data_IF_173204261447
#
_entry.id   IF_173204261447
#
_cell.length_a   1.000
_cell.length_b   1.000
_cell.length_c   1.000
_cell.angle_alpha   90.00
_cell.angle_beta   90.00
_cell.angle_gamma   90.00
#
_symmetry.space_group_name_H-M   'P 1'
#
loop_
_entity.id
_entity.type
_entity.pdbx_description
1 polymer ?
#
# COMPACT_ATOMS: atom_id res chain seq x y z
N UNK A 1 60.14 -2.15 -35.62
CA UNK A 1 60.35 -0.59 -34.65
C UNK A 1 59.09 -0.29 -34.87
N UNK A 2 58.73 -0.53 -33.40
CA UNK A 2 58.18 0.39 -32.25
C UNK A 2 57.76 1.70 -32.73
N UNK A 3 56.60 1.60 -32.03
CA UNK A 3 55.70 2.83 -30.59
C UNK A 3 54.48 3.31 -31.74
N UNK A 4 53.50 2.77 -31.59
CA UNK A 4 52.37 4.12 -31.56
C UNK A 4 51.34 3.23 -31.25
N UNK A 5 51.29 2.53 -29.66
CA UNK A 5 50.40 2.39 -28.94
C UNK A 5 50.25 3.46 -28.03
N UNK A 6 49.38 4.50 -28.45
CA UNK A 6 48.90 5.48 -27.10
C UNK A 6 47.61 6.08 -27.73
N UNK A 7 46.55 6.10 -26.31
CA UNK A 7 46.04 7.23 -26.44
C UNK A 7 44.81 6.80 -27.35
N UNK A 8 43.65 6.18 -27.32
CA UNK A 8 42.42 5.66 -27.93
C UNK A 8 41.44 5.50 -26.99
N UNK A 9 41.88 5.25 -26.14
CA UNK A 9 41.20 5.20 -24.40
C UNK A 9 40.82 6.47 -23.59
N UNK A 10 39.42 6.73 -22.99
CA UNK A 10 39.30 7.55 -22.26
C UNK A 10 39.04 9.38 -22.99
N UNK A 11 38.26 9.69 -23.71
CA UNK A 11 37.27 10.20 -24.03
C UNK A 11 35.75 10.08 -24.13
N UNK A 12 35.97 8.63 -23.06
CA UNK A 12 33.88 8.87 -22.91
C UNK A 12 34.10 9.85 -21.64
N UNK A 13 33.53 11.21 -22.18
CA UNK A 13 33.09 11.88 -21.48
C UNK A 13 32.15 11.94 -20.47
N UNK A 14 32.16 11.44 -19.01
CA UNK A 14 31.83 11.35 -18.16
C UNK A 14 30.59 13.26 -18.87
N UNK A 15 29.96 12.92 -19.45
CA UNK A 15 28.35 13.63 -18.95
C UNK A 15 27.75 13.33 -17.72
N UNK A 16 28.47 13.53 -16.60
CA UNK A 16 27.73 13.63 -15.67
C UNK A 16 26.55 14.52 -15.56
N UNK A 17 25.35 13.69 -16.53
CA UNK A 17 23.97 14.25 -16.27
C UNK A 17 23.63 15.05 -14.85
N UNK A 18 23.66 16.15 -15.22
CA UNK A 18 23.12 16.91 -13.82
C UNK A 18 22.37 16.58 -13.65
N UNK A 19 22.09 15.69 -12.52
CA UNK A 19 20.79 14.99 -12.19
C UNK A 19 20.29 16.41 -11.34
N UNK A 20 18.91 16.46 -11.97
CA UNK A 20 17.82 17.16 -11.57
C UNK A 20 17.85 17.26 -10.36
N UNK A 21 17.37 18.04 -8.60
CA UNK A 21 17.63 17.51 -7.37
C UNK A 21 16.42 16.90 -7.48
N UNK A 22 16.42 15.61 -6.91
CA UNK A 22 14.99 14.89 -6.13
C UNK A 22 14.81 15.30 -4.87
N UNK A 23 12.76 15.59 -5.07
CA UNK A 23 12.42 15.68 -4.14
C UNK A 23 11.34 14.49 -3.81
N UNK A 24 11.60 14.07 -2.80
CA UNK A 24 11.17 12.79 -2.27
C UNK A 24 10.31 12.97 -1.24
N UNK A 25 8.80 12.07 -1.27
CA UNK A 25 7.55 12.10 -0.89
C UNK A 25 7.17 10.91 -0.80
N UNK A 26 6.12 10.06 0.10
CA UNK A 26 5.34 8.94 -0.04
C UNK A 26 4.32 9.31 0.97
N UNK A 27 3.22 8.67 0.37
CA UNK A 27 1.84 8.38 1.37
C UNK A 27 2.09 6.86 2.21
N UNK A 28 1.81 7.46 3.31
CA UNK A 28 2.41 6.46 4.57
C UNK A 28 0.77 5.59 4.59
N UNK A 29 -0.39 6.07 4.14
CA UNK A 29 -2.03 5.79 4.82
C UNK A 29 -2.54 6.37 3.90
N UNK A 30 -3.35 5.40 3.48
CA UNK A 30 -4.79 5.70 2.21
C UNK A 30 -5.71 5.45 2.77
N UNK A 31 -6.50 6.18 3.35
CA UNK A 31 -8.10 6.03 3.88
C UNK A 31 -9.12 6.59 2.84
N UNK A 32 -10.06 5.97 3.42
CA UNK A 32 -11.58 6.24 2.61
C UNK A 32 -12.00 5.16 1.37
N UNK A 33 -12.44 6.06 0.25
CA UNK A 33 -12.61 5.51 -0.84
C UNK A 33 -11.88 6.14 -2.08
N UNK A 34 -11.50 5.07 -3.32
CA UNK A 34 -10.89 6.44 -4.42
C UNK A 34 -10.72 7.68 -4.95
N UNK A 35 -12.65 8.19 -4.73
CA UNK A 35 -13.19 9.04 -4.89
C UNK A 35 -13.32 10.48 -3.54
N UNK A 36 -12.59 9.89 -2.55
CA UNK A 36 -12.87 10.58 -1.33
C UNK A 36 -12.19 10.07 -0.55
N UNK A 37 -10.91 10.50 -0.63
CA UNK A 37 -9.31 9.57 0.13
C UNK A 37 -9.09 10.72 1.05
N UNK A 38 -8.33 9.67 2.27
CA UNK A 38 -7.23 10.88 3.06
C UNK A 38 -5.98 9.85 2.88
N UNK A 39 -4.79 10.95 2.68
CA UNK A 39 -3.84 10.56 2.70
C UNK A 39 -2.81 11.15 3.55
N UNK A 40 -2.33 10.35 4.39
CA UNK A 40 -1.31 10.43 5.34
C UNK A 40 -0.15 11.08 4.78
N UNK A 41 0.61 11.40 4.60
CA UNK A 41 2.07 11.88 3.74
C UNK A 41 3.08 12.27 4.53
N UNK A 42 3.74 12.20 4.21
CA UNK A 42 5.94 12.70 4.23
C UNK A 42 6.19 12.92 2.42
N UNK A 43 6.37 14.62 3.07
CA UNK A 43 7.74 15.17 2.09
C UNK A 43 8.95 14.98 2.79
N UNK A 44 9.86 13.95 2.27
CA UNK A 44 11.14 13.66 3.24
C UNK A 44 11.89 15.03 3.13
N UNK A 45 12.09 15.05 2.14
CA UNK A 45 13.27 16.11 1.78
C UNK A 45 13.27 16.51 0.14
N UNK A 46 14.08 17.56 -0.15
CA UNK A 46 14.08 18.19 -1.12
C UNK A 46 15.82 18.55 -1.47
N UNK A 47 16.21 17.34 -2.15
CA UNK A 47 18.04 17.73 -2.61
C UNK A 47 18.38 19.27 -2.99
N UNK A 48 19.72 19.12 -2.66
CA UNK A 48 19.95 21.03 -3.18
C UNK A 48 20.13 20.92 -4.99
N UNK A 49 19.17 21.80 -4.66
CA UNK A 49 19.10 22.16 -6.35
C UNK A 49 20.62 22.76 -6.82
N UNK A 50 20.67 22.80 -8.60
CA UNK A 50 21.85 23.25 -9.25
C UNK A 50 21.51 24.69 -9.82
N UNK A 51 22.52 25.31 -10.50
CA UNK A 51 22.38 26.64 -10.38
C UNK A 51 21.65 26.85 -12.31
N UNK A 52 21.19 25.65 -12.89
CA UNK A 52 20.67 25.55 -14.10
C UNK A 52 19.41 25.15 -14.17
N UNK A 53 18.82 24.22 -13.40
CA UNK A 53 17.31 23.69 -13.57
C UNK A 53 16.75 25.32 -13.65
N UNK A 54 15.81 24.85 -14.53
CA UNK A 54 15.03 25.96 -14.66
C UNK A 54 13.55 25.91 -13.89
N UNK A 55 13.31 26.80 -13.20
CA UNK A 55 11.70 27.38 -12.96
C UNK A 55 10.65 27.23 -14.10
N UNK A 56 10.01 25.56 -13.84
CA UNK A 56 8.75 25.70 -15.27
C UNK A 56 7.68 26.66 -15.18
N UNK A 57 7.96 27.55 -14.30
CA UNK A 57 6.66 28.61 -14.20
C UNK A 57 7.21 30.29 -14.23
N UNK A 58 8.82 30.04 -14.79
CA UNK A 58 9.22 31.51 -14.90
C UNK A 58 8.82 32.19 -16.06
N UNK A 59 8.48 33.71 -16.16
CA UNK A 59 7.76 34.30 -16.77
C UNK A 59 6.21 34.13 -16.82
N UNK A 60 5.84 33.79 -16.16
CA UNK A 60 4.06 33.37 -16.03
C UNK A 60 4.20 34.90 -15.31
N UNK A 61 2.37 35.00 -15.50
CA UNK A 61 1.69 36.39 -14.61
C UNK A 61 1.68 36.22 -13.34
N UNK A 62 1.70 35.07 -12.65
CA UNK A 62 1.84 34.64 -11.22
C UNK A 62 2.36 33.19 -11.28
N UNK A 63 2.81 32.83 -10.10
CA UNK A 63 2.98 31.06 -9.75
C UNK A 63 3.54 30.98 -8.21
N UNK A 64 2.63 29.96 -7.33
CA UNK A 64 3.09 30.16 -6.24
C UNK A 64 3.52 28.34 -6.46
N UNK A 65 3.86 27.89 -5.44
CA UNK A 65 4.04 26.49 -5.17
C UNK A 65 3.25 26.11 -3.47
N UNK A 66 2.95 25.25 -3.92
CA UNK A 66 1.87 24.14 -2.67
C UNK A 66 2.31 23.10 -2.51
N UNK A 67 1.77 22.32 -1.07
CA UNK A 67 1.57 20.86 -0.89
C UNK A 67 0.60 20.63 -1.19
N UNK A 68 0.93 19.48 -2.52
CA UNK A 68 -1.12 19.14 -3.09
C UNK A 68 -0.64 17.88 -3.24
N UNK A 69 -1.72 17.29 -4.06
CA UNK A 69 -1.77 15.97 -4.27
C UNK A 69 -2.55 15.93 -5.84
N UNK A 70 -2.06 14.84 -6.97
CA UNK A 70 -2.25 14.61 -8.06
C UNK A 70 -4.49 14.39 -7.91
N UNK A 71 -4.82 15.14 -8.47
CA UNK A 71 -5.86 14.95 -8.47
C UNK A 71 -7.12 14.71 -9.93
N UNK A 72 -5.97 14.44 -10.58
CA UNK A 72 -6.42 13.89 -12.32
C UNK A 72 -5.77 13.01 -12.49
N UNK A 73 -5.91 12.05 -13.76
CA UNK A 73 -4.93 11.25 -14.34
C UNK A 73 -4.39 11.82 -15.17
N UNK A 74 -4.33 12.70 -15.39
CA UNK A 74 -3.42 13.75 -16.22
C UNK A 74 -1.97 14.14 -15.70
N UNK A 75 -2.24 14.12 -14.27
CA UNK A 75 -0.98 14.68 -13.31
C UNK A 75 -1.29 16.12 -13.05
N UNK A 76 -2.80 16.71 -13.06
CA UNK A 76 -2.80 17.97 -12.72
C UNK A 76 -3.26 17.56 -11.09
N UNK A 77 -2.92 19.12 -9.80
CA UNK A 77 -2.90 19.02 -8.54
C UNK A 77 -4.74 19.24 -8.54
N UNK A 78 -5.70 18.95 -6.88
CA UNK A 78 -6.49 19.16 -6.70
C UNK A 78 -6.50 20.64 -5.83
N UNK A 79 -7.30 20.39 -4.37
CA UNK A 79 -7.22 21.70 -3.98
C UNK A 79 -6.10 21.14 -2.83
N UNK A 80 -5.36 22.17 -2.48
CA UNK A 80 -4.24 22.29 -1.98
C UNK A 80 -4.14 21.73 -0.49
N UNK A 81 -3.32 21.32 0.50
CA UNK A 81 -3.10 20.69 2.02
C UNK A 81 -2.65 22.11 2.12
N UNK A 82 -1.91 22.80 1.71
CA UNK A 82 -0.82 24.05 2.13
C UNK A 82 -0.29 25.02 0.60
N UNK A 83 -0.76 26.16 1.00
CA UNK A 83 -0.15 26.92 -0.26
C UNK A 83 1.43 28.03 0.16
N UNK A 84 2.14 27.75 -0.11
CA UNK A 84 3.10 28.85 -0.17
C UNK A 84 2.68 30.47 -0.80
N UNK A 85 2.43 31.34 0.39
CA UNK A 85 2.06 32.52 -0.20
C UNK A 85 3.35 34.05 -0.21
N UNK A 86 3.72 33.08 -1.56
CA UNK A 86 5.12 33.42 -1.66
C UNK A 86 5.21 33.08 -3.26
N UNK A 87 5.64 34.55 -3.89
CA UNK A 87 5.53 34.47 -5.49
C UNK A 87 6.88 34.06 -6.19
N UNK A 88 6.71 32.66 -6.97
CA UNK A 88 8.36 32.66 -7.62
C UNK A 88 7.97 32.46 -8.99
N UNK A 89 6.90 33.12 -9.76
CA UNK A 89 7.15 33.41 -10.93
C UNK A 89 9.12 34.20 -11.67
N UNK A 90 9.33 34.96 -10.68
CA UNK A 90 10.44 35.58 -10.80
C UNK A 90 11.97 34.89 -10.97
N UNK A 91 11.87 34.03 -10.63
CA UNK A 91 12.64 32.99 -10.07
C UNK A 91 13.15 32.45 -11.55
N UNK A 92 14.08 32.50 -12.60
CA UNK A 92 15.09 31.65 -12.89
C UNK A 92 14.99 30.00 -12.93
N UNK A 93 15.45 29.94 -11.48
CA UNK A 93 15.78 28.85 -11.02
C UNK A 93 15.45 27.71 -10.09
N UNK A 94 15.07 26.49 -10.60
CA UNK A 94 14.60 25.85 -9.14
C UNK A 94 15.95 26.06 -7.84
N UNK A 95 16.36 26.61 -7.77
CA UNK A 95 17.36 26.70 -6.80
C UNK A 95 16.61 28.14 -6.05
N UNK A 96 16.97 29.25 -6.77
CA UNK A 96 16.16 30.07 -6.29
C UNK A 96 14.83 29.76 -5.61
N UNK A 97 13.57 28.88 -6.30
CA UNK A 97 12.61 28.16 -5.92
C UNK A 97 12.95 28.00 -4.52
N UNK A 98 13.76 26.86 -4.45
CA UNK A 98 14.08 26.11 -3.40
C UNK A 98 14.27 26.89 -2.00
N UNK A 99 15.58 27.77 -2.36
CA UNK A 99 16.12 28.74 -1.20
C UNK A 99 14.73 29.37 -0.92
N UNK A 100 13.98 30.48 -1.78
CA UNK A 100 12.39 30.84 -1.32
C UNK A 100 11.46 30.16 -0.37
N UNK A 101 11.28 28.68 -0.58
CA UNK A 101 10.40 27.78 -0.31
C UNK A 101 11.34 27.24 1.35
N UNK A 102 12.15 27.26 1.47
CA UNK A 102 12.95 27.13 2.88
C UNK A 102 13.16 27.87 4.25
N UNK A 103 12.41 29.02 3.39
CA UNK A 103 12.23 30.18 4.32
C UNK A 103 10.97 29.99 5.29
N UNK A 104 9.92 28.96 4.30
CA UNK A 104 8.86 28.92 5.12
C UNK A 104 8.12 28.01 5.30
N UNK A 105 9.67 26.94 5.28
CA UNK A 105 9.21 25.22 6.09
C UNK A 105 10.76 24.47 6.17
N UNK A 106 10.70 23.59 7.10
CA UNK A 106 11.77 22.42 6.86
C UNK A 106 11.10 21.18 6.31
N UNK A 107 11.95 20.27 6.36
CA UNK A 107 11.92 18.87 6.17
C UNK A 107 11.95 17.85 7.28
N UNK A 108 11.02 17.18 7.34
CA UNK A 108 9.95 16.41 6.17
C UNK A 108 8.95 17.28 6.46
N UNK A 109 8.11 17.23 5.84
CA UNK A 109 6.35 18.26 6.01
C UNK A 109 5.49 16.95 5.86
N UNK A 110 5.16 16.63 7.16
CA UNK A 110 3.42 15.73 7.59
C UNK A 110 2.45 16.20 6.87
N UNK A 111 1.45 15.44 7.09
CA UNK A 111 0.24 16.01 7.11
C UNK A 111 -0.66 15.23 6.52
N UNK A 112 -2.36 15.55 6.84
CA UNK A 112 -2.90 14.88 6.28
C UNK A 112 -3.86 15.48 4.85
N UNK A 113 -3.75 15.37 3.20
CA UNK A 113 -4.28 15.73 2.36
C UNK A 113 -5.55 15.09 1.77
N UNK A 114 -6.44 15.66 2.00
CA UNK A 114 -8.23 15.16 1.39
C UNK A 114 -8.33 15.38 -0.30
N UNK A 115 -8.38 13.88 -0.82
CA UNK A 115 -8.54 14.12 -1.99
C UNK A 115 -10.52 13.94 -2.32
N UNK A 116 -10.94 14.45 -2.52
CA UNK A 116 -12.40 14.57 -2.93
C UNK A 116 -12.49 14.65 -4.55
N UNK A 117 -12.93 13.77 -5.68
CA UNK A 117 -12.71 13.65 -6.76
C UNK A 117 -12.75 12.47 -8.07
N UNK A 118 -12.52 12.27 -8.86
CA UNK A 118 -12.09 10.69 -9.87
C UNK A 118 -11.32 10.41 -9.15
N UNK A 119 -11.72 8.98 -9.42
CA UNK A 119 -11.06 8.61 -8.62
C UNK A 119 -9.33 7.96 -9.43
N UNK A 120 -8.30 8.15 -8.51
CA UNK A 120 -6.52 7.93 -8.88
C UNK A 120 -6.71 6.60 -8.44
N UNK A 121 -6.23 5.69 -10.06
CA UNK A 121 -5.74 4.36 -9.47
C UNK A 121 -4.56 4.29 -8.37
N UNK A 122 -4.37 3.57 -7.67
CA UNK A 122 -3.35 3.26 -6.59
C UNK A 122 -1.76 3.28 -7.13
N UNK A 123 -1.05 3.13 -8.39
CA UNK A 123 -0.19 3.37 -8.94
C UNK A 123 0.32 5.58 -9.26
N UNK A 124 -0.93 6.52 -9.31
CA UNK A 124 -0.93 7.52 -9.87
C UNK A 124 -0.78 8.62 -8.36
N UNK A 125 -1.52 7.78 -7.48
CA UNK A 125 -1.54 9.05 -6.10
C UNK A 125 -0.10 9.76 -5.96
N UNK A 126 -0.32 10.70 -5.47
CA UNK A 126 1.26 11.18 -5.28
C UNK A 126 0.39 12.60 -4.46
N UNK A 127 1.60 13.12 -3.34
CA UNK A 127 0.97 14.09 -2.17
C UNK A 127 2.36 14.65 -2.35
N UNK A 128 3.13 15.77 -2.82
CA UNK A 128 4.16 16.58 -3.08
C UNK A 128 4.23 17.83 -3.22
N UNK A 129 5.29 18.83 -3.65
CA UNK A 129 5.79 19.90 -4.15
C UNK A 129 4.78 20.08 -5.12
N UNK A 130 4.19 21.35 -5.69
CA UNK A 130 3.37 21.69 -7.17
C UNK A 130 3.59 22.88 -7.23
N UNK A 131 3.73 23.22 -8.85
CA UNK A 131 3.60 24.98 -9.13
C UNK A 131 2.32 24.91 -9.60
N UNK A 132 1.89 26.00 -9.07
CA UNK A 132 0.52 26.72 -8.98
C UNK A 132 0.30 27.87 -9.95
N UNK A 133 -0.27 28.29 -11.12
CA UNK A 133 -0.80 29.50 -11.43
C UNK A 133 -1.87 30.33 -11.53
N UNK A 134 -3.04 29.27 -10.04
CA UNK A 134 -3.79 30.13 -9.43
C UNK A 134 -3.66 30.44 -8.02
N UNK A 135 -3.90 31.61 -7.84
CA UNK A 135 -3.72 31.58 -6.15
C UNK A 135 -4.49 30.92 -5.10
N UNK A 136 -5.39 30.03 -5.78
CA UNK A 136 -6.66 29.14 -4.92
C UNK A 136 -5.99 27.55 -5.51
N UNK A 137 -4.41 27.19 -5.52
CA UNK A 137 -3.76 26.09 -5.88
C UNK A 137 -4.41 25.42 -6.36
N UNK A 138 -5.13 25.40 -7.72
CA UNK A 138 -6.15 24.38 -8.41
C UNK A 138 -4.94 24.03 -10.13
N UNK A 139 -5.15 22.93 -10.36
CA UNK A 139 -4.91 22.97 -11.78
C UNK A 139 -3.09 22.95 -11.87
N UNK A 140 -2.44 23.21 -10.84
CA UNK A 140 -0.63 22.91 -10.84
C UNK A 140 -0.46 21.53 -11.49
N UNK A 141 1.09 21.63 -11.25
CA UNK A 141 1.79 20.26 -12.20
C UNK A 141 2.85 20.11 -10.40
N UNK A 142 3.18 18.95 -10.60
CA UNK A 142 4.30 18.42 -9.99
C UNK A 142 5.67 19.12 -10.03
N UNK A 143 6.54 19.66 -9.08
CA UNK A 143 7.78 20.05 -9.33
C UNK A 143 8.28 19.22 -10.10
N UNK A 144 9.88 19.49 -11.16
CA UNK A 144 10.72 18.82 -11.85
C UNK A 144 11.48 17.67 -10.70
N UNK A 145 11.66 16.88 -10.78
CA UNK A 145 12.37 16.07 -10.01
C UNK A 145 11.72 15.32 -8.96
N UNK A 146 10.58 15.82 -8.85
CA UNK A 146 9.03 14.97 -7.66
C UNK A 146 9.29 13.25 -7.97
N UNK A 147 10.41 12.92 -6.97
CA UNK A 147 10.21 11.12 -6.65
C UNK A 147 8.59 11.12 -6.17
N UNK A 148 7.46 10.76 -6.84
CA UNK A 148 6.20 9.96 -5.03
C UNK A 148 6.98 8.53 -5.41
N UNK A 149 6.84 8.21 -3.81
CA UNK A 149 6.84 6.54 -3.48
C UNK A 149 5.61 6.12 -3.74
N UNK A 150 5.56 5.12 -4.06
CA UNK A 150 4.51 3.96 -4.30
C UNK A 150 3.13 4.47 -3.04
N UNK A 151 2.11 5.32 -3.40
CA UNK A 151 1.42 4.94 -2.48
C UNK A 151 1.07 3.48 -2.10
N UNK A 152 0.94 3.20 -0.77
CA UNK A 152 0.13 2.30 -0.20
C UNK A 152 -1.36 1.90 -1.15
N UNK A 153 -1.58 0.96 -1.55
CA UNK A 153 -2.71 0.76 -2.23
C UNK A 153 -3.91 1.28 -1.14
N UNK A 154 -5.27 2.06 -1.46
CA UNK A 154 -6.32 2.10 -1.19
C UNK A 154 -6.80 0.62 0.05
N UNK A 155 -5.82 0.38 1.31
CA UNK A 155 -6.27 -0.95 1.47
C UNK A 155 -7.39 -0.84 2.26
N UNK A 156 -8.59 -1.47 0.98
CA UNK A 156 -9.44 -1.77 1.21
C UNK A 156 -10.03 -2.59 2.52
N UNK A 157 -10.01 -2.08 4.15
CA UNK A 157 -9.92 -2.94 5.20
C UNK A 157 -11.16 -3.75 5.15
N UNK A 158 -10.10 -5.28 5.22
CA UNK A 158 -11.46 -6.32 5.56
C UNK A 158 -10.89 -6.82 6.73
N UNK A 159 -12.03 -7.38 7.51
CA UNK A 159 -11.98 -8.15 8.85
C UNK A 159 -12.73 -9.17 8.98
N UNK A 160 -12.70 -10.28 9.61
CA UNK A 160 -13.86 -11.12 10.20
C UNK A 160 -14.27 -10.63 11.53
N UNK A 161 -15.66 -10.19 11.35
CA UNK A 161 -16.11 -9.84 12.71
C UNK A 161 -16.33 -10.60 13.98
N UNK A 162 -16.16 -11.84 13.62
CA UNK A 162 -16.06 -12.30 15.27
C UNK A 162 -15.05 -12.98 15.89
N UNK A 163 -13.42 -12.42 15.19
CA UNK A 163 -12.25 -12.25 15.47
C UNK A 163 -12.10 -13.84 15.74
N UNK A 164 -12.47 -14.41 15.67
CA UNK A 164 -12.45 -15.99 16.01
C UNK A 164 -13.67 -17.35 15.58
N UNK A 165 -13.19 -18.10 15.45
CA UNK A 165 -14.29 -19.53 15.10
C UNK A 165 -13.94 -20.60 16.06
N UNK A 166 -14.36 -21.18 16.81
CA UNK A 166 -14.08 -22.57 17.42
C UNK A 166 -15.08 -23.56 16.94
N UNK A 167 -14.49 -24.54 16.59
CA UNK A 167 -14.49 -26.24 15.84
C UNK A 167 -14.55 -26.96 17.00
N UNK A 168 -15.64 -27.37 17.85
CA UNK A 168 -16.30 -28.13 18.88
C UNK A 168 -16.39 -29.71 18.54
N UNK A 169 -15.77 -30.49 18.59
CA UNK A 169 -15.87 -31.90 18.32
C UNK A 169 -17.01 -32.48 19.54
N UNK A 170 -16.84 -32.30 20.85
CA UNK A 170 -17.15 -32.68 21.71
C UNK A 170 -16.37 -34.37 22.36
N UNK A 171 -17.31 -34.85 22.76
CA UNK A 171 -16.63 -36.23 23.02
C UNK A 171 -16.74 -37.04 22.47
N UNK A 172 -16.02 -37.53 21.71
CA UNK A 172 -15.88 -38.80 20.38
C UNK A 172 -15.10 -40.10 20.75
N UNK A 173 -15.47 -40.53 20.39
CA UNK A 173 -14.99 -42.28 20.40
C UNK A 173 -14.05 -42.29 19.48
N UNK A 174 -12.56 -42.87 20.12
CA UNK A 174 -11.48 -43.09 18.92
C UNK A 174 -11.49 -43.61 17.75
N UNK A 175 -12.56 -44.62 17.82
CA UNK A 175 -13.50 -45.43 16.55
C UNK A 175 -13.90 -44.46 15.39
N UNK A 176 -14.83 -43.28 15.98
CA UNK A 176 -15.31 -42.13 15.28
C UNK A 176 -14.53 -40.89 15.13
N UNK A 177 -13.02 -40.66 15.56
CA UNK A 177 -12.07 -39.56 15.26
C UNK A 177 -11.76 -39.55 13.62
N UNK A 178 -11.62 -40.65 12.67
CA UNK A 178 -11.24 -40.40 11.43
C UNK A 178 -12.28 -40.14 10.49
N UNK A 179 -11.77 -38.84 9.91
CA UNK A 179 -13.05 -37.87 8.61
C UNK A 179 -14.11 -37.75 9.78
N UNK A 180 -13.87 -37.43 10.88
CA UNK A 180 -14.88 -36.73 11.88
C UNK A 180 -15.01 -34.88 11.42
N UNK A 181 -15.93 -34.97 11.24
CA UNK A 181 -15.97 -33.08 10.62
C UNK A 181 -17.01 -32.09 11.71
N UNK A 182 -16.81 -30.74 11.57
CA UNK A 182 -17.18 -29.80 11.83
C UNK A 182 -17.28 -28.39 11.17
N UNK A 183 -17.90 -27.64 10.90
CA UNK A 183 -18.10 -26.63 9.90
C UNK A 183 -18.55 -25.18 10.92
N UNK A 184 -18.74 -24.12 10.85
CA UNK A 184 -18.86 -22.79 11.42
C UNK A 184 -18.15 -22.14 10.15
N UNK A 185 -19.13 -20.76 10.65
CA UNK A 185 -18.89 -19.63 9.46
C UNK A 185 -18.76 -18.22 10.17
N UNK A 186 -17.52 -17.70 9.32
CA UNK A 186 -17.11 -16.45 9.82
C UNK A 186 -17.90 -15.59 8.82
N UNK A 187 -17.56 -14.36 8.99
CA UNK A 187 -18.49 -13.28 8.60
C UNK A 187 -17.05 -12.20 8.18
N UNK A 188 -16.68 -12.18 6.64
CA UNK A 188 -15.89 -11.73 6.42
C UNK A 188 -16.67 -9.92 5.72
N UNK A 189 -16.16 -8.93 6.18
CA UNK A 189 -16.90 -7.16 5.96
C UNK A 189 -15.75 -6.82 5.83
N UNK A 190 -15.68 -5.22 4.22
CA UNK A 190 -14.85 -4.83 3.58
C UNK A 190 -15.16 -3.83 3.25
N UNK A 191 -14.47 -2.56 3.56
CA UNK A 191 -15.09 -0.90 3.47
C UNK A 191 -14.85 -0.60 1.95
N UNK A 192 -14.94 -1.31 1.38
CA UNK A 192 -14.87 -1.88 -0.35
C UNK A 192 -15.28 -2.26 -1.09
N UNK A 193 -15.78 -2.07 -2.14
CA UNK A 193 -16.08 -3.61 -3.27
C UNK A 193 -14.33 -4.44 -3.70
N UNK A 194 -14.30 -5.52 -2.93
CA UNK A 194 -12.87 -5.82 -3.19
C UNK A 194 -12.98 -7.30 -3.03
N UNK A 195 -12.60 -8.29 -4.08
CA UNK A 195 -11.96 -9.53 -4.28
C UNK A 195 -10.75 -10.02 -3.13
N UNK A 196 -10.94 -10.61 -2.41
CA UNK A 196 -10.01 -10.75 -1.08
C UNK A 196 -9.70 -12.81 -1.78
N UNK A 197 -8.32 -12.79 -1.43
CA UNK A 197 -7.97 -14.42 -1.14
C UNK A 197 -8.31 -14.62 0.45
N UNK A 198 -8.98 -15.42 0.89
CA UNK A 198 -9.04 -15.95 2.07
C UNK A 198 -8.69 -17.13 2.30
N UNK A 199 -7.46 -17.64 3.53
CA UNK A 199 -6.62 -18.91 3.68
C UNK A 199 -7.15 -19.68 5.12
N UNK A 200 -7.01 -20.43 5.11
CA UNK A 200 -7.14 -21.13 6.58
C UNK A 200 -6.02 -22.35 6.38
N UNK A 201 -5.16 -22.13 7.63
CA UNK A 201 -3.72 -22.90 7.53
C UNK A 201 -3.55 -23.10 8.90
N UNK A 202 -2.87 -24.21 9.12
CA UNK A 202 -2.44 -25.04 10.39
C UNK A 202 -0.89 -24.53 9.93
N UNK A 203 0.11 -24.77 11.32
CA UNK A 203 1.31 -24.78 11.66
C UNK A 203 2.01 -26.08 11.23
N UNK A 204 1.21 -27.12 10.94
CA UNK A 204 2.36 -27.74 9.49
C UNK A 204 1.50 -28.78 8.62
N UNK A 205 2.19 -27.42 7.97
CA UNK A 205 1.62 -27.97 6.45
C UNK A 205 0.29 -28.05 5.75
N UNK A 206 0.01 -26.64 6.83
CA UNK A 206 -1.77 -26.59 6.41
C UNK A 206 -2.14 -27.42 7.16
N UNK A 207 -1.56 -28.25 8.35
CA UNK A 207 -2.33 -29.31 9.06
C UNK A 207 -2.47 -28.47 10.35
N UNK A 208 -3.38 -29.01 10.81
CA UNK A 208 -3.30 -28.17 12.36
C UNK A 208 -3.14 -29.79 13.21
N UNK A 209 -1.97 -29.31 13.92
CA UNK A 209 -1.93 -30.37 15.30
C UNK A 209 -2.76 -30.31 16.52
N UNK A 210 -3.59 -31.28 16.93
CA UNK A 210 -4.18 -31.42 17.87
C UNK A 210 -3.96 -32.42 18.97
N UNK A 211 -2.66 -32.66 18.80
CA UNK A 211 -1.99 -33.50 19.63
C UNK A 211 -0.33 -32.98 19.80
N UNK A 212 0.39 -33.07 20.66
CA UNK A 212 1.66 -33.30 20.69
C UNK A 212 2.42 -34.02 20.17
N UNK A 213 2.00 -35.47 20.16
CA UNK A 213 2.85 -36.87 19.84
C UNK A 213 2.66 -36.52 18.14
N UNK A 214 1.30 -36.10 17.36
CA UNK A 214 0.82 -35.50 16.14
C UNK A 214 0.18 -37.22 15.74
N UNK A 215 -0.62 -37.77 16.45
CA UNK A 215 -1.61 -39.06 16.52
C UNK A 215 -2.62 -38.22 15.73
N UNK A 216 -3.13 -37.00 16.19
CA UNK A 216 -4.62 -36.46 16.02
C UNK A 216 -4.18 -35.27 15.14
N UNK A 217 -4.71 -34.82 13.92
CA UNK A 217 -5.11 -33.36 13.39
C UNK A 217 -6.22 -33.18 12.66
N UNK A 218 -5.85 -32.14 12.23
CA UNK A 218 -7.37 -31.40 11.53
C UNK A 218 -6.87 -30.72 10.92
N UNK A 219 -6.93 -30.88 9.42
CA UNK A 219 -7.58 -30.43 7.98
C UNK A 219 -8.20 -29.16 7.90
N UNK A 220 -8.01 -28.25 7.69
CA UNK A 220 -9.41 -27.38 7.36
C UNK A 220 -9.68 -26.93 6.01
N UNK A 221 -10.80 -26.68 5.94
CA UNK A 221 -11.41 -26.75 4.05
C UNK A 221 -12.36 -25.15 4.34
N UNK A 222 -12.16 -24.12 3.26
CA UNK A 222 -13.03 -22.71 3.12
C UNK A 222 -14.15 -23.22 1.79
N UNK A 223 -15.30 -22.86 2.09
CA UNK A 223 -16.67 -23.24 1.22
C UNK A 223 -16.32 -25.04 0.39
N UNK A 224 -16.03 -26.39 1.22
CA UNK A 224 -15.92 -27.05 0.72
C UNK A 224 -14.10 -27.21 0.21
N UNK A 225 -13.49 -26.13 -0.60
CA UNK A 225 -11.97 -26.02 -0.88
C UNK A 225 -11.32 -26.34 -0.06
N UNK A 226 -10.11 -26.72 -0.61
CA UNK A 226 -8.53 -27.00 0.62
C UNK A 226 -8.46 -25.67 0.84
N UNK A 227 -8.28 -25.37 2.07
CA UNK A 227 -8.14 -23.38 3.04
C UNK A 227 -6.66 -23.44 2.62
N UNK A 228 -5.80 -24.55 2.35
CA UNK A 228 -4.46 -24.02 2.37
C UNK A 228 -4.29 -23.15 0.84
N UNK A 229 -5.03 -23.70 -0.28
CA UNK A 229 -4.56 -23.06 -1.70
C UNK A 229 -5.77 -22.04 -1.52
N UNK A 230 -6.59 -21.35 -0.34
CA UNK A 230 -7.08 -20.37 -0.65
C UNK A 230 -8.25 -20.34 -1.41
N UNK A 231 -8.83 -19.49 -1.33
CA UNK A 231 -10.70 -18.93 -1.75
C UNK A 231 -10.94 -17.58 -2.67
N UNK A 232 -10.83 -16.85 -3.69
CA UNK A 232 -11.48 -16.08 -3.68
C UNK A 232 -12.82 -15.81 -3.56
N UNK A 233 -12.85 -14.63 -2.47
CA UNK A 233 -13.86 -13.97 -2.07
C UNK A 233 -14.41 -12.54 -2.56
N UNK A 234 -15.24 -12.27 -2.75
CA UNK A 234 -16.02 -10.98 -3.44
C UNK A 234 -17.20 -10.53 -2.20
N UNK A 235 -16.55 -8.95 -1.96
CA UNK A 235 -17.29 -8.45 -1.17
C UNK A 235 -17.38 -7.28 -0.96
N UNK A 236 -18.86 -7.17 -0.75
CA UNK A 236 -19.13 -5.42 -1.42
C UNK A 236 -18.82 -4.61 0.10
N UNK A 237 -18.70 -3.24 -0.54
CA UNK A 237 -18.53 -2.51 0.80
C UNK A 237 -19.42 -2.58 1.89
N UNK A 238 -19.01 -2.96 2.88
CA UNK A 238 -20.20 -2.36 4.06
C UNK A 238 -20.69 -4.19 4.35
N UNK A 239 -20.61 -4.75 3.11
CA UNK A 239 -21.33 -6.28 3.11
C UNK A 239 -20.80 -6.91 4.38
N UNK A 240 -21.83 -7.99 4.15
CA UNK A 240 -21.17 -9.08 5.14
C UNK A 240 -21.38 -10.39 4.63
N UNK A 241 -19.98 -10.97 4.47
CA UNK A 241 -20.10 -12.31 3.37
C UNK A 241 -20.05 -13.64 4.48
N UNK A 242 -20.70 -14.81 4.41
CA UNK A 242 -20.26 -15.65 5.10
C UNK A 242 -19.63 -16.49 4.38
N UNK A 243 -18.51 -17.46 5.20
CA UNK A 243 -17.07 -18.23 4.71
C UNK A 243 -17.76 -19.33 5.59
N UNK A 244 -17.90 -20.27 5.31
CA UNK A 244 -18.00 -21.78 5.98
C UNK A 244 -16.38 -22.48 5.86
N UNK A 245 -15.71 -22.38 7.30
CA UNK A 245 -14.65 -23.10 7.69
C UNK A 245 -15.46 -24.64 8.44
N UNK A 246 -14.42 -25.70 7.83
CA UNK A 246 -14.73 -26.84 7.64
C UNK A 246 -13.65 -27.48 8.08
N UNK A 247 -13.70 -28.44 9.27
CA UNK A 247 -12.46 -28.99 9.91
C UNK A 247 -12.52 -30.45 10.02
N UNK A 248 -11.60 -30.87 9.29
CA UNK A 248 -12.08 -32.57 9.08
C UNK A 248 -11.02 -33.27 10.02
N UNK A 249 -10.93 -34.24 11.00
CA UNK A 249 -9.83 -35.09 11.26
C UNK A 249 -9.48 -35.94 10.87
N UNK A 250 -8.22 -36.58 11.11
CA UNK A 250 -7.30 -36.99 10.22
C UNK A 250 -5.98 -37.68 11.52
N UNK A 251 -6.13 -39.30 11.72
CA UNK A 251 -5.54 -40.11 12.64
C UNK A 251 -4.38 -40.61 12.38
N UNK A 252 -3.64 -40.42 12.63
CA UNK A 252 -2.27 -41.28 12.58
C UNK A 252 -1.98 -42.31 13.60
N UNK A 253 -2.50 -43.29 13.74
CA UNK A 253 -2.28 -44.78 14.33
C UNK A 253 -3.36 -44.78 15.57
N UNK A 254 -3.20 -45.08 16.42
CA UNK A 254 -3.62 -45.01 17.76
C UNK A 254 -3.25 -43.41 18.31
N UNK A 255 -5.13 -43.24 18.92
CA UNK A 255 -5.28 -42.04 19.53
C UNK A 255 -5.61 -42.10 21.43
N UNK A 256 -4.70 -41.91 21.92
CA UNK A 256 -4.78 -42.26 23.82
C UNK A 256 -6.31 -41.38 23.78
N UNK A 257 -6.78 -41.76 24.50
CA UNK A 257 -8.21 -41.04 25.53
C UNK A 257 -7.28 -39.86 26.08
N UNK A 258 -8.21 -38.67 25.79
CA UNK A 258 -7.73 -37.62 26.29
C UNK A 258 -8.32 -36.51 25.77
N UNK A 259 -8.30 -35.06 26.27
CA UNK A 259 -8.49 -34.14 25.74
C UNK A 259 -7.49 -33.62 24.59
N UNK A 260 -8.07 -32.96 23.41
CA UNK A 260 -7.28 -32.15 22.26
C UNK A 260 -7.89 -31.26 21.87
N UNK A 261 -6.70 -30.26 21.49
CA UNK A 261 -7.03 -29.06 21.14
C UNK A 261 -5.61 -28.82 19.89
N UNK A 262 -6.37 -27.34 18.97
CA UNK A 262 -5.07 -26.90 18.26
C UNK A 262 -5.11 -26.00 17.61
N UNK A 263 -4.53 -24.47 16.96
CA UNK A 263 -5.26 -23.88 16.48
C UNK A 263 -4.53 -23.59 15.07
N UNK A 264 -4.96 -22.73 14.52
CA UNK A 264 -5.12 -22.71 12.89
C UNK A 264 -4.74 -21.31 13.00
N UNK A 265 -4.92 -20.33 11.41
CA UNK A 265 -4.70 -19.19 11.25
C UNK A 265 -5.99 -19.16 9.91
N UNK A 266 -6.62 -18.12 10.35
CA UNK A 266 -7.51 -17.64 8.73
C UNK A 266 -6.54 -16.27 8.66
N UNK A 267 -6.22 -16.10 7.19
CA UNK A 267 -5.43 -15.08 6.34
C UNK A 267 -6.54 -14.06 4.94
N UNK A 268 -6.87 -13.19 5.39
CA UNK A 268 -7.18 -12.62 4.43
C UNK A 268 -6.13 -11.91 3.37
N UNK A 269 -6.05 -11.93 2.57
CA UNK A 269 -4.88 -11.70 1.40
C UNK A 269 -5.55 -10.54 0.08
N UNK A 270 -5.53 -9.21 0.24
CA UNK A 270 -6.21 -8.23 -0.50
C UNK A 270 -4.51 -7.99 -1.59
N UNK A 271 -5.35 -8.43 -2.88
CA UNK A 271 -4.65 -7.72 -4.56
C UNK A 271 -3.56 -5.98 -4.00
#
# INVERSE_FOLDING_TARGET
MKKLFSVCLVLLLLFSSSAAASIFSYITKSEGIPTNAYYTFVIERWDPENDFTPNPCYGYSACWISVNHRHFADGYSGQPYRLFNTRVERFKTMKQVQAEILKYTSFPITGVAKHFGPAIRSHQECVGLFYETDQNGFHGRLLPGSLCGVAPPPIGFCQVREGSVELNYGSIDEAKLEGATRAENINVTCNVDIEIIVTATGPDRGLVPLRSDGSLKAKLLLNEENGEDGVAVFVPAGGNVPVTVKSILQKNGRVEAGPFSGSGAIILAMP
#
